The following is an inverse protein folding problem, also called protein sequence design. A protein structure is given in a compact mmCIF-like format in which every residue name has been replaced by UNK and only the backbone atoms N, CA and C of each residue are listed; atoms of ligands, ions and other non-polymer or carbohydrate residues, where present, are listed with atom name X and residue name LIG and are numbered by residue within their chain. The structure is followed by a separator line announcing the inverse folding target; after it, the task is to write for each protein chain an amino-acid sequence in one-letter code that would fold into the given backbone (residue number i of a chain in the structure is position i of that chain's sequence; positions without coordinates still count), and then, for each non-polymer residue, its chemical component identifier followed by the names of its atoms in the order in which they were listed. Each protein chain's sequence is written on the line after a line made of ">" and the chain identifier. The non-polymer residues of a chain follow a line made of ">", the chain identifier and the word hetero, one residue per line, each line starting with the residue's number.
data_IF_320638275128
#
_entry.id   IF_320638275128
#
_cell.length_a   1.000
_cell.length_b   1.000
_cell.length_c   1.000
_cell.angle_alpha   90.00
_cell.angle_beta   90.00
_cell.angle_gamma   90.00
#
_symmetry.space_group_name_H-M   'P 1'
#
loop_
_entity.id
_entity.type
_entity.pdbx_description
1 polymer ?
#
# COMPACT_ATOMS: atom_id res chain seq x y z
N UNK A 1 7.62 10.00 27.41
CA UNK A 1 8.92 9.31 26.37
C UNK A 1 9.26 10.34 25.55
N UNK A 2 10.53 9.87 25.01
CA UNK A 2 11.33 11.09 24.25
C UNK A 2 11.09 10.54 22.80
N UNK A 3 11.19 12.04 21.62
CA UNK A 3 10.73 11.49 20.11
C UNK A 3 12.03 11.46 20.46
N UNK A 4 12.54 10.14 19.56
CA UNK A 4 13.96 9.86 19.06
C UNK A 4 14.06 11.22 17.84
N UNK A 5 15.01 11.73 17.93
CA UNK A 5 15.11 12.70 16.83
C UNK A 5 16.05 11.76 15.85
N UNK A 6 15.85 12.16 14.34
CA UNK A 6 16.45 10.98 13.38
C UNK A 6 17.98 11.54 13.74
N UNK A 7 18.96 10.25 13.79
CA UNK A 7 20.87 10.70 13.28
C UNK A 7 20.69 11.61 12.78
N UNK A 8 21.79 12.84 12.46
CA UNK A 8 22.14 13.33 11.58
C UNK A 8 22.28 12.47 10.59
N UNK A 9 22.96 11.51 10.15
CA UNK A 9 23.37 10.61 9.24
C UNK A 9 22.07 10.22 8.52
N UNK A 10 20.77 9.81 9.11
CA UNK A 10 19.61 9.73 8.38
C UNK A 10 18.92 11.09 7.63
N UNK A 11 18.95 12.12 8.25
CA UNK A 11 18.77 13.45 8.13
C UNK A 11 19.51 14.00 6.89
N UNK A 12 21.12 13.10 6.35
CA UNK A 12 21.49 13.82 5.69
C UNK A 12 21.07 12.93 3.99
N UNK A 13 20.80 11.57 4.56
CA UNK A 13 20.43 10.67 3.48
C UNK A 13 18.88 10.97 2.61
N UNK A 14 18.15 11.54 3.92
CA UNK A 14 16.81 12.26 3.21
C UNK A 14 16.68 13.49 2.29
N UNK A 15 17.49 14.10 2.97
CA UNK A 15 17.75 15.47 2.13
C UNK A 15 18.65 15.22 0.63
N UNK A 16 19.27 14.31 0.51
CA UNK A 16 20.16 13.98 -0.75
C UNK A 16 18.72 13.07 -1.80
N UNK A 17 17.73 12.17 -1.29
CA UNK A 17 17.26 11.59 -2.00
C UNK A 17 16.07 12.73 -2.41
N UNK A 18 15.21 13.61 -1.37
CA UNK A 18 14.96 15.22 -2.14
C UNK A 18 15.14 15.65 -2.68
N UNK A 19 16.42 16.05 -2.77
CA UNK A 19 17.39 16.46 -4.12
C UNK A 19 17.67 15.75 -5.55
N UNK A 20 17.33 14.31 -5.30
CA UNK A 20 17.92 13.80 -6.22
C UNK A 20 16.32 13.40 -6.90
N UNK A 21 15.41 13.73 -6.04
CA UNK A 21 13.68 13.49 -6.49
C UNK A 21 13.49 14.58 -7.41
N UNK A 22 14.00 15.99 -6.67
CA UNK A 22 13.75 16.98 -7.38
C UNK A 22 14.83 17.33 -9.09
N UNK A 23 15.31 16.67 -8.84
CA UNK A 23 16.34 16.41 -10.15
C UNK A 23 15.87 15.63 -11.15
N UNK A 24 15.29 14.57 -10.71
CA UNK A 24 14.56 13.86 -11.83
C UNK A 24 13.10 14.26 -12.23
N UNK A 25 12.47 15.29 -11.57
CA UNK A 25 11.32 15.49 -11.72
C UNK A 25 11.68 17.20 -12.70
N UNK A 26 12.74 17.30 -12.52
CA UNK A 26 13.43 18.85 -13.27
C UNK A 26 13.69 17.96 -15.01
N UNK A 27 14.24 17.10 -15.02
CA UNK A 27 14.72 16.71 -15.94
C UNK A 27 13.33 16.33 -16.54
N UNK A 28 12.52 15.49 -16.34
CA UNK A 28 11.05 15.09 -16.90
C UNK A 28 10.45 15.84 -17.30
N UNK A 29 10.69 17.17 -16.83
CA UNK A 29 9.89 18.50 -17.26
C UNK A 29 10.13 19.02 -18.43
N UNK A 30 11.28 19.05 -18.52
CA UNK A 30 12.69 19.80 -19.76
C UNK A 30 12.17 18.67 -20.98
N UNK A 31 11.70 17.01 -20.97
CA UNK A 31 11.90 16.17 -21.31
C UNK A 31 10.68 16.13 -22.33
N UNK A 32 9.38 16.40 -21.31
CA UNK A 32 8.13 16.55 -22.01
C UNK A 32 7.68 17.96 -22.40
N UNK A 33 8.58 19.00 -22.60
CA UNK A 33 8.50 20.46 -22.85
C UNK A 33 9.53 20.12 -24.40
N UNK A 34 10.23 19.36 -24.52
CA UNK A 34 11.07 19.34 -25.92
C UNK A 34 9.87 17.96 -26.91
N UNK A 35 9.01 17.57 -26.68
CA UNK A 35 7.99 16.80 -27.36
C UNK A 35 6.88 17.66 -27.72
N UNK A 36 6.58 18.56 -27.48
CA UNK A 36 5.74 19.79 -28.16
C UNK A 36 4.13 19.25 -27.65
N UNK A 37 3.81 18.82 -26.55
CA UNK A 37 2.48 18.63 -26.06
C UNK A 37 1.98 19.43 -25.67
N UNK A 38 1.93 20.75 -25.81
CA UNK A 38 1.74 21.82 -25.52
C UNK A 38 1.12 22.78 -26.93
N UNK A 39 -0.42 22.70 -27.14
CA UNK A 39 -1.00 23.64 -27.42
C UNK A 39 -1.23 24.46 -27.01
N UNK A 40 -0.91 25.98 -27.42
CA UNK A 40 -1.05 27.11 -26.51
C UNK A 40 -2.60 27.90 -26.34
N UNK A 41 -3.94 26.82 -26.74
CA UNK A 41 -5.16 27.09 -26.92
C UNK A 41 -6.16 26.34 -25.96
N UNK A 42 -6.30 26.69 -24.80
CA UNK A 42 -7.23 26.28 -23.91
C UNK A 42 -7.10 26.93 -22.45
N UNK A 43 -7.36 28.96 -22.27
CA UNK A 43 -6.77 29.05 -20.89
C UNK A 43 -8.27 29.37 -20.36
N UNK A 44 -9.32 29.01 -20.48
CA UNK A 44 -10.43 29.04 -19.93
C UNK A 44 -11.68 27.87 -19.83
N UNK A 45 -11.21 27.29 -19.32
CA UNK A 45 -12.05 26.04 -18.56
C UNK A 45 -11.26 26.06 -17.20
N UNK A 46 -11.90 26.77 -15.93
CA UNK A 46 -11.11 26.02 -14.88
C UNK A 46 -12.35 25.37 -14.08
N UNK A 47 -12.69 24.06 -13.57
CA UNK A 47 -13.91 23.22 -13.42
C UNK A 47 -14.31 23.84 -11.55
N UNK A 48 -15.19 24.45 -11.54
CA UNK A 48 -15.74 25.12 -10.65
C UNK A 48 -15.58 24.28 -9.67
N UNK A 49 -15.13 24.60 -8.15
CA UNK A 49 -15.14 23.27 -7.20
C UNK A 49 -16.81 23.28 -6.67
N UNK A 50 -17.18 21.99 -6.63
CA UNK A 50 -18.30 21.23 -5.93
C UNK A 50 -17.57 21.12 -4.65
N UNK A 51 -18.88 22.01 -3.93
CA UNK A 51 -18.71 21.85 -2.54
C UNK A 51 -19.39 20.09 -2.17
N UNK A 52 -18.27 19.96 -0.62
CA UNK A 52 -18.79 18.41 -0.41
C UNK A 52 -19.88 19.24 0.91
N UNK A 53 -20.70 18.60 0.32
CA UNK A 53 -22.10 18.72 1.38
C UNK A 53 -21.76 17.29 2.45
N UNK A 54 -21.76 17.73 3.82
CA UNK A 54 -22.06 16.39 4.70
C UNK A 54 -23.29 15.83 4.65
N UNK A 55 -23.73 14.94 4.73
CA UNK A 55 -24.73 13.86 4.66
C UNK A 55 -24.73 13.31 5.83
N UNK A 56 -24.86 13.65 7.11
CA UNK A 56 -24.95 12.99 8.15
C UNK A 56 -26.25 11.97 8.23
N UNK A 57 -26.09 10.95 8.47
CA UNK A 57 -27.20 9.70 8.45
C UNK A 57 -27.07 9.64 10.22
N UNK A 58 -28.22 10.62 10.85
CA UNK A 58 -28.42 9.60 12.12
C UNK A 58 -29.33 8.46 12.32
N UNK A 59 -29.13 7.38 12.76
CA UNK A 59 -29.60 6.13 12.72
C UNK A 59 -29.93 6.05 14.55
N UNK A 60 -30.55 6.84 14.91
CA UNK A 60 -30.99 6.29 16.40
C UNK A 60 -32.08 4.97 16.21
N UNK A 61 -31.70 3.49 16.49
CA UNK A 61 -33.24 2.67 16.68
C UNK A 61 -32.91 2.35 18.37
N UNK A 62 -34.18 3.23 18.68
CA UNK A 62 -34.94 3.09 20.18
C UNK A 62 -35.11 1.48 20.35
N UNK A 63 -34.64 0.52 21.06
CA UNK A 63 -35.57 -0.84 21.32
C UNK A 63 -36.02 -0.53 23.20
N UNK A 64 -37.42 0.10 23.08
CA UNK A 64 -38.23 0.08 23.86
C UNK A 64 -38.72 -1.64 24.56
N UNK A 65 -38.67 -1.40 25.78
CA UNK A 65 -38.97 -2.83 26.30
C UNK A 65 -39.00 -2.79 27.52
N UNK A 66 -40.27 -2.24 28.08
CA UNK A 66 -40.68 -2.38 29.54
C UNK A 66 -41.38 -3.92 29.44
N UNK A 67 -40.94 -4.28 30.64
CA UNK A 67 -41.97 -5.41 31.33
C UNK A 67 -41.07 -4.97 32.97
N UNK A 68 -42.14 -4.80 34.08
CA UNK A 68 -42.35 -4.68 35.26
C UNK A 68 -42.45 -5.93 36.01
N UNK A 69 -41.93 -7.07 36.77
CA UNK A 69 -42.91 -7.84 37.88
C UNK A 69 -41.60 -8.12 38.84
N UNK A 70 -42.12 -7.29 39.97
CA UNK A 70 -42.20 -7.30 41.16
C UNK A 70 -42.34 -8.98 41.75
N UNK A 71 -40.86 -9.61 42.31
CA UNK A 71 -40.92 -10.62 43.24
C UNK A 71 -41.19 -10.68 44.85
N UNK A 72 -42.43 -11.02 44.82
CA UNK A 72 -43.13 -10.89 46.40
C UNK A 72 -42.64 -12.03 47.37
N UNK A 73 -42.30 -11.81 47.95
CA UNK A 73 -41.64 -12.81 49.58
C UNK A 73 -42.80 -13.49 50.69
N UNK A 74 -42.97 -14.35 49.70
CA UNK A 74 -44.40 -15.32 50.65
C UNK A 74 -43.81 -17.09 50.88
N UNK A 75 -43.44 -16.78 52.45
CA UNK A 75 -43.18 -17.80 53.47
C UNK A 75 -43.74 -18.92 53.46
N UNK A 76 -43.51 -20.09 53.17
CA UNK A 76 -44.21 -21.57 52.77
C UNK A 76 -43.24 -22.91 53.50
N UNK A 77 -43.52 -23.26 54.59
CA UNK A 77 -43.08 -24.87 54.81
C UNK A 77 -41.94 -25.28 54.87
N UNK A 78 -41.94 -25.95 55.50
CA UNK A 78 -40.70 -26.59 55.91
C UNK A 78 -40.88 -28.53 55.19
N UNK A 79 -39.33 -28.40 54.07
CA UNK A 79 -39.17 -29.94 54.56
C UNK A 79 -38.05 -30.47 54.09
N UNK A 80 -37.30 -30.81 55.25
CA UNK A 80 -35.94 -31.39 55.46
C UNK A 80 -35.86 -32.41 53.99
N UNK A 81 -35.10 -31.27 53.37
CA UNK A 81 -34.40 -32.17 52.40
C UNK A 81 -32.91 -32.02 52.82
N UNK A 82 -31.91 -33.52 52.79
CA UNK A 82 -30.43 -33.40 53.14
C UNK A 82 -29.85 -31.82 52.15
N UNK A 83 -28.86 -31.42 53.28
CA UNK A 83 -28.49 -30.46 52.74
C UNK A 83 -27.73 -30.75 51.62
N UNK A 84 -27.95 -30.82 50.25
CA UNK A 84 -27.28 -30.28 49.19
C UNK A 84 -26.14 -29.32 49.87
N UNK A 85 -24.99 -29.33 50.85
CA UNK A 85 -23.86 -28.37 50.64
C UNK A 85 -23.77 -27.71 48.98
N UNK A 86 -24.27 -26.08 49.09
CA UNK A 86 -24.01 -25.52 47.95
C UNK A 86 -22.45 -25.84 47.73
N UNK A 87 -21.79 -26.43 47.04
CA UNK A 87 -20.32 -26.31 46.22
C UNK A 87 -20.51 -25.23 45.98
N UNK A 88 -19.78 -24.25 46.67
CA UNK A 88 -19.32 -22.97 46.48
C UNK A 88 -18.54 -23.13 45.03
N UNK A 89 -19.09 -22.80 43.68
CA UNK A 89 -18.36 -23.27 42.57
C UNK A 89 -16.79 -22.25 43.12
N UNK A 90 -16.41 -23.31 42.59
CA UNK A 90 -14.56 -23.31 42.68
C UNK A 90 -14.55 -22.19 41.90
N UNK A 91 -13.67 -20.77 42.23
CA UNK A 91 -13.21 -19.96 41.11
C UNK A 91 -12.05 -20.88 41.07
N UNK A 92 -11.82 -20.75 39.46
CA UNK A 92 -10.78 -21.62 38.72
C UNK A 92 -10.81 -23.19 39.09
N UNK A 93 -11.34 -23.81 38.99
CA UNK A 93 -11.73 -25.23 38.94
C UNK A 93 -10.80 -26.06 38.08
N UNK A 94 -9.08 -26.16 38.07
CA UNK A 94 -8.77 -26.50 36.76
C UNK A 94 -8.69 -28.24 36.53
N UNK A 95 -9.14 -28.78 37.84
CA UNK A 95 -9.32 -30.13 37.00
C UNK A 95 -10.73 -30.40 36.55
N UNK A 96 -11.64 -29.65 37.14
CA UNK A 96 -13.41 -29.86 36.31
C UNK A 96 -12.81 -29.23 34.79
N UNK A 97 -12.22 -28.21 34.24
CA UNK A 97 -11.51 -28.01 33.08
C UNK A 97 -10.73 -28.80 32.59
N UNK A 98 -10.09 -29.21 32.70
CA UNK A 98 -9.02 -30.59 32.23
C UNK A 98 -10.32 -31.71 31.82
N UNK A 99 -10.82 -32.18 32.59
CA UNK A 99 -11.51 -33.31 32.36
C UNK A 99 -12.91 -33.33 31.23
N UNK A 100 -13.62 -31.58 31.79
CA UNK A 100 -14.48 -31.30 30.08
C UNK A 100 -13.69 -31.30 29.12
N UNK A 101 -12.77 -30.56 29.35
CA UNK A 101 -11.66 -30.81 27.75
C UNK A 101 -11.44 -32.20 27.68
N UNK A 102 -11.14 -32.85 28.01
CA UNK A 102 -10.62 -34.17 27.45
C UNK A 102 -12.17 -35.34 27.64
N UNK A 103 -13.12 -34.67 27.37
CA UNK A 103 -14.52 -35.25 27.42
C UNK A 103 -14.67 -34.68 25.95
N UNK A 104 -15.05 -33.54 25.72
CA UNK A 104 -15.08 -32.87 24.41
C UNK A 104 -13.96 -33.30 23.39
N UNK A 105 -12.38 -33.30 23.50
CA UNK A 105 -11.53 -33.64 22.62
C UNK A 105 -11.63 -34.50 22.22
N UNK A 106 -11.86 -34.51 20.65
CA UNK A 106 -11.88 -35.56 19.73
C UNK A 106 -10.23 -35.60 19.47
N UNK A 107 -10.14 -37.22 19.69
CA UNK A 107 -8.19 -37.84 20.06
C UNK A 107 -8.07 -38.92 18.11
N UNK A 108 -7.45 -38.81 17.92
CA UNK A 108 -6.77 -39.31 17.12
C UNK A 108 -7.23 -39.56 15.55
N UNK A 109 -7.60 -38.27 15.19
CA UNK A 109 -8.16 -37.74 14.05
C UNK A 109 -6.85 -37.41 13.04
N UNK A 110 -6.93 -37.81 11.44
CA UNK A 110 -6.20 -37.19 10.43
C UNK A 110 -5.87 -35.74 10.82
N UNK A 111 -5.03 -35.03 10.42
CA UNK A 111 -5.07 -33.49 10.33
C UNK A 111 -5.86 -33.02 9.97
N UNK A 112 -6.46 -33.37 8.10
CA UNK A 112 -7.09 -33.36 7.32
C UNK A 112 -8.57 -32.75 7.51
N UNK A 113 -9.40 -33.40 8.87
CA UNK A 113 -10.69 -33.51 9.43
C UNK A 113 -10.24 -32.37 10.39
N UNK A 114 -9.40 -31.54 11.03
CA UNK A 114 -9.60 -30.52 12.19
C UNK A 114 -9.12 -29.37 11.07
N UNK A 115 -8.26 -29.67 9.97
CA UNK A 115 -7.44 -28.28 9.00
C UNK A 115 -7.29 -27.07 10.01
N UNK A 116 -6.50 -27.94 11.36
CA UNK A 116 -6.43 -26.84 12.58
C UNK A 116 -4.55 -26.57 12.60
N UNK A 117 -4.47 -25.69 12.45
CA UNK A 117 -2.76 -25.04 12.64
C UNK A 117 -2.94 -23.92 14.26
N UNK A 118 -1.92 -24.72 14.53
CA UNK A 118 -1.43 -23.59 15.87
C UNK A 118 -0.35 -22.84 15.99
N UNK A 119 -0.49 -21.55 15.88
CA UNK A 119 1.09 -20.96 15.70
C UNK A 119 2.23 -21.40 16.56
N UNK A 120 3.24 -21.06 15.98
CA UNK A 120 4.62 -21.88 16.58
C UNK A 120 4.96 -21.06 17.75
N UNK A 121 4.74 -19.42 17.69
CA UNK A 121 4.71 -18.45 18.42
C UNK A 121 3.91 -17.26 19.13
N UNK A 122 3.85 -16.81 20.65
CA UNK A 122 2.91 -16.25 21.15
C UNK A 122 2.94 -14.58 20.06
N UNK A 123 2.12 -14.12 20.14
CA UNK A 123 1.75 -12.58 19.73
C UNK A 123 1.94 -11.58 20.62
N UNK A 124 3.06 -10.87 20.26
CA UNK A 124 3.29 -9.91 21.34
C UNK A 124 3.59 -8.61 20.47
N UNK A 125 2.34 -8.17 21.05
CA UNK A 125 1.99 -6.47 20.44
C UNK A 125 2.67 -5.19 21.01
N UNK A 126 3.64 -4.60 21.64
CA UNK A 126 4.28 -3.66 22.48
C UNK A 126 3.00 -2.48 22.76
N UNK A 127 2.79 -2.24 21.98
CA UNK A 127 1.49 -1.19 22.25
C UNK A 127 0.00 -1.54 21.58
N UNK A 128 -0.92 -2.27 22.56
CA UNK A 128 -2.24 -2.81 21.61
C UNK A 128 -3.15 -1.36 21.12
N UNK A 129 -2.71 -0.67 21.84
CA UNK A 129 -3.85 0.57 20.54
C UNK A 129 -3.20 1.20 19.30
N UNK A 130 -1.95 0.37 18.88
CA UNK A 130 -1.26 0.34 17.52
C UNK A 130 -1.78 -0.60 16.96
N UNK A 131 -3.17 0.04 16.26
CA UNK A 131 -3.73 -0.81 15.17
C UNK A 131 -2.52 -1.49 14.02
N UNK A 132 -1.98 -0.58 13.54
CA UNK A 132 -1.35 -1.20 12.44
C UNK A 132 -0.07 -2.37 12.51
N UNK A 133 0.59 -1.95 14.01
CA UNK A 133 1.14 -3.04 14.32
C UNK A 133 0.53 -4.43 15.00
N UNK A 134 -0.45 -4.37 15.46
CA UNK A 134 -1.48 -5.32 15.61
C UNK A 134 -1.51 -6.07 14.35
N UNK A 135 -2.46 -5.17 13.41
CA UNK A 135 -3.27 -5.42 12.03
C UNK A 135 -1.65 -6.58 11.41
N UNK A 136 -0.73 -6.00 11.18
CA UNK A 136 0.40 -6.88 11.09
C UNK A 136 0.90 -7.73 11.62
N UNK A 137 0.59 -8.08 12.72
CA UNK A 137 1.37 -9.28 13.96
C UNK A 137 0.00 -10.09 13.42
N UNK A 138 -1.15 -10.04 13.42
CA UNK A 138 -2.52 -11.02 12.61
C UNK A 138 -1.92 -11.35 11.34
N UNK A 139 -1.66 -10.79 10.52
CA UNK A 139 -1.56 -10.99 8.90
C UNK A 139 -0.47 -11.78 9.12
N UNK A 140 1.10 -12.05 10.16
CA UNK A 140 2.04 -12.57 9.68
C UNK A 140 1.69 -14.00 10.51
N UNK A 141 0.73 -13.82 11.72
CA UNK A 141 0.43 -14.99 11.86
C UNK A 141 -0.50 -16.00 11.50
N UNK A 142 -1.43 -15.66 10.42
CA UNK A 142 -2.54 -15.94 9.34
C UNK A 142 -1.66 -17.21 8.57
N UNK A 143 -0.74 -15.74 7.81
CA UNK A 143 0.25 -16.42 6.89
C UNK A 143 1.02 -17.12 7.13
N UNK A 144 1.99 -17.69 8.60
CA UNK A 144 2.73 -18.82 8.73
C UNK A 144 1.47 -19.89 8.61
N UNK A 145 0.32 -19.68 9.35
CA UNK A 145 -0.75 -20.61 9.44
C UNK A 145 -0.94 -21.52 8.16
N UNK A 146 -1.70 -20.50 6.95
CA UNK A 146 -1.61 -20.95 5.85
C UNK A 146 -0.66 -21.71 4.94
N UNK A 147 0.58 -21.16 5.31
CA UNK A 147 1.82 -21.87 4.24
C UNK A 147 2.26 -23.11 5.23
N UNK A 148 2.28 -23.61 6.66
CA UNK A 148 1.78 -24.85 7.32
C UNK A 148 0.90 -25.65 6.36
N UNK A 149 -0.28 -25.16 6.26
CA UNK A 149 -1.72 -25.51 5.88
C UNK A 149 -1.90 -26.32 4.18
N UNK A 150 -0.55 -25.28 3.80
CA UNK A 150 -0.48 -25.87 2.76
C UNK A 150 0.38 -26.82 2.38
N UNK A 151 1.00 -26.85 2.79
CA UNK A 151 2.36 -28.27 2.94
C UNK A 151 1.40 -29.07 3.19
N UNK A 152 0.39 -29.40 4.50
CA UNK A 152 0.10 -30.71 4.76
C UNK A 152 -1.08 -31.43 4.33
N UNK A 153 -1.87 -29.96 3.38
CA UNK A 153 -2.56 -30.19 2.04
C UNK A 153 -2.30 -31.26 1.25
N UNK A 154 -1.37 -30.91 0.62
CA UNK A 154 -0.34 -31.24 -0.44
C UNK A 154 0.65 -32.51 -0.13
N UNK A 155 0.57 -32.37 0.76
CA UNK A 155 1.67 -34.03 1.67
C UNK A 155 0.16 -34.66 1.41
N UNK A 156 -1.09 -34.31 2.32
CA UNK A 156 -2.08 -35.47 1.78
C UNK A 156 -3.13 -35.66 0.66
N UNK A 157 -1.84 -35.01 -0.69
CA UNK A 157 -2.62 -35.38 -2.19
C UNK A 157 -3.57 -34.92 -2.66
N UNK A 158 -3.95 -33.66 -2.06
CA UNK A 158 -5.22 -32.93 -2.13
C UNK A 158 -4.60 -31.67 -3.46
N UNK A 159 -5.61 -30.61 -3.74
CA UNK A 159 -5.49 -29.83 -4.27
C UNK A 159 -5.74 -28.39 -3.64
N UNK A 160 -5.15 -27.51 -3.50
CA UNK A 160 -5.14 -26.51 -2.51
C UNK A 160 -5.70 -25.28 -3.33
N UNK A 161 -5.38 -25.14 -4.48
CA UNK A 161 -5.71 -23.32 -5.12
C UNK A 161 -6.82 -23.62 -5.40
N UNK A 162 -7.75 -23.03 -5.54
CA UNK A 162 -9.11 -22.47 -6.58
C UNK A 162 -8.59 -22.61 -8.15
N UNK A 163 -9.15 -22.96 -8.79
CA UNK A 163 -8.83 -23.41 -9.99
C UNK A 163 -9.69 -22.12 -11.10
N UNK A 164 -9.71 -21.39 -11.81
CA UNK A 164 -9.94 -20.05 -12.27
C UNK A 164 -11.53 -20.29 -13.19
N UNK A 165 -11.62 -21.76 -13.61
CA UNK A 165 -12.67 -21.89 -14.21
C UNK A 165 -13.28 -22.95 -13.26
N UNK A 166 -13.71 -22.75 -12.29
CA UNK A 166 -14.72 -23.39 -11.13
C UNK A 166 -15.32 -21.97 -10.25
N UNK A 167 -16.52 -21.89 -11.64
CA UNK A 167 -17.48 -20.93 -10.92
C UNK A 167 -18.68 -21.58 -10.30
N UNK A 168 -18.37 -22.02 -8.58
CA UNK A 168 -18.64 -21.73 -7.21
C UNK A 168 -19.76 -20.34 -6.46
N UNK A 169 -20.20 -20.62 -6.15
CA UNK A 169 -21.09 -19.64 -5.16
C UNK A 169 -19.88 -18.97 -4.59
N UNK A 170 -19.73 -17.38 -4.55
CA UNK A 170 -18.50 -16.92 -3.38
C UNK A 170 -19.23 -16.44 -2.33
N UNK A 171 -18.46 -16.21 -1.22
CA UNK A 171 -19.07 -15.14 0.02
C UNK A 171 -19.77 -13.58 -0.38
N UNK A 172 -18.92 -13.57 -1.10
CA UNK A 172 -19.90 -12.28 -1.69
C UNK A 172 -20.05 -12.23 -3.31
N UNK A 173 -21.07 -11.36 -3.69
CA UNK A 173 -21.67 -11.57 -4.91
C UNK A 173 -20.21 -10.47 -5.86
N UNK A 174 -20.89 -11.06 -7.48
CA UNK A 174 -19.96 -9.95 -8.50
C UNK A 174 -20.49 -8.41 -8.32
N UNK A 175 -21.71 -8.11 -8.07
CA UNK A 175 -22.03 -7.15 -8.33
C UNK A 175 -21.79 -5.98 -7.08
N UNK A 176 -21.55 -7.07 -5.37
CA UNK A 176 -20.46 -6.15 -4.65
C UNK A 176 -19.21 -5.89 -4.94
N UNK A 177 -18.69 -6.84 -5.27
CA UNK A 177 -17.50 -6.93 -6.17
C UNK A 177 -16.88 -5.53 -7.11
N UNK A 178 -18.02 -5.41 -7.78
CA UNK A 178 -17.90 -5.17 -8.73
C UNK A 178 -17.34 -3.60 -8.21
N UNK A 179 -18.58 -2.68 -7.50
CA UNK A 179 -18.36 -1.74 -6.77
C UNK A 179 -17.46 -1.86 -5.94
N UNK A 180 -16.74 -2.22 -5.00
CA UNK A 180 -15.33 -2.28 -4.61
C UNK A 180 -14.28 -1.73 -5.52
N UNK A 181 -14.26 -2.71 -6.74
CA UNK A 181 -13.23 -2.46 -7.88
C UNK A 181 -13.26 -1.00 -8.19
N UNK A 182 -14.32 -0.76 -8.48
CA UNK A 182 -15.11 0.53 -9.09
C UNK A 182 -14.05 1.99 -8.14
N UNK A 183 -14.73 1.70 -6.60
CA UNK A 183 -13.99 2.38 -5.55
C UNK A 183 -12.71 2.69 -5.71
N UNK A 184 -11.81 1.56 -6.00
CA UNK A 184 -10.37 1.51 -5.88
C UNK A 184 -9.89 2.34 -7.09
N UNK A 185 -10.65 1.94 -8.51
CA UNK A 185 -10.23 2.83 -9.73
C UNK A 185 -10.54 4.56 -9.18
N UNK A 186 -12.11 4.72 -8.80
CA UNK A 186 -11.96 6.31 -8.55
C UNK A 186 -10.98 6.67 -7.76
N UNK A 187 -10.42 5.83 -6.75
CA UNK A 187 -9.00 6.41 -5.80
C UNK A 187 -7.95 6.73 -6.78
N UNK A 188 -7.68 6.15 -7.48
CA UNK A 188 -6.58 5.24 -8.03
C UNK A 188 -6.34 6.69 -9.48
N UNK A 189 -7.20 6.88 -9.89
CA UNK A 189 -7.88 7.79 -10.99
C UNK A 189 -8.02 9.53 -10.03
N UNK A 190 -8.45 9.58 -8.89
CA UNK A 190 -8.30 10.72 -8.24
C UNK A 190 -6.62 11.26 -7.62
N UNK A 191 -6.10 10.13 -7.12
CA UNK A 191 -4.70 9.95 -6.94
C UNK A 191 -4.13 10.74 -8.35
N UNK A 192 -4.06 10.12 -9.12
CA UNK A 192 -3.27 10.50 -10.34
C UNK A 192 -3.32 11.70 -11.26
N UNK A 193 -4.85 12.30 -10.97
CA UNK A 193 -5.35 13.18 -11.27
C UNK A 193 -4.90 14.53 -10.22
N UNK A 194 -4.73 14.02 -9.16
CA UNK A 194 -3.81 15.02 -8.35
C UNK A 194 -2.09 15.01 -8.07
N UNK A 195 -1.53 14.53 -9.06
CA UNK A 195 0.08 14.39 -9.46
C UNK A 195 0.12 15.20 -10.26
N UNK A 196 -1.10 15.03 -11.61
CA UNK A 196 -1.10 15.43 -12.62
C UNK A 196 -1.08 17.04 -13.09
N UNK A 197 -2.10 17.39 -12.03
CA UNK A 197 -2.40 18.60 -11.30
C UNK A 197 -1.21 19.03 -10.83
N UNK A 198 -0.47 18.93 -9.85
CA UNK A 198 0.60 19.44 -9.36
C UNK A 198 1.82 19.20 -10.77
N UNK A 199 2.30 18.52 -11.86
CA UNK A 199 3.04 18.54 -12.59
C UNK A 199 2.51 19.62 -13.58
N UNK A 200 1.52 19.60 -13.56
CA UNK A 200 0.70 20.88 -14.48
C UNK A 200 0.82 22.14 -14.26
N UNK A 201 0.94 22.82 -12.99
CA UNK A 201 1.27 23.79 -11.96
C UNK A 201 2.41 24.30 -12.26
N UNK A 202 3.66 23.02 -12.09
CA UNK A 202 4.96 23.54 -11.94
C UNK A 202 5.79 23.73 -13.42
N UNK A 203 5.01 23.16 -14.33
CA UNK A 203 4.94 23.20 -15.67
C UNK A 203 4.74 24.56 -16.36
N UNK A 204 3.70 25.05 -15.82
CA UNK A 204 3.05 26.53 -15.70
C UNK A 204 3.67 27.56 -15.56
N UNK A 205 4.50 27.22 -13.56
CA UNK A 205 5.46 28.17 -12.75
C UNK A 205 7.16 27.75 -13.65
N UNK A 206 7.10 26.87 -14.45
CA UNK A 206 8.59 27.19 -14.57
C UNK A 206 9.15 26.75 -16.12
N UNK A 207 7.83 27.12 -16.63
CA UNK A 207 7.84 26.55 -18.27
C UNK A 207 9.14 27.92 -19.12
N UNK A 208 8.65 28.82 -19.01
CA UNK A 208 9.27 29.82 -19.42
C UNK A 208 10.99 29.90 -19.20
N UNK A 209 11.28 29.61 -17.32
CA UNK A 209 12.81 29.45 -17.49
C UNK A 209 13.17 28.03 -17.89
N UNK A 210 12.51 27.25 -18.07
CA UNK A 210 13.12 25.95 -18.90
C UNK A 210 13.33 26.10 -20.45
N UNK A 211 12.39 27.13 -20.27
CA UNK A 211 12.35 27.10 -22.10
C UNK A 211 13.79 28.31 -22.42
N UNK A 212 13.95 29.44 -21.80
CA UNK A 212 15.06 29.72 -21.80
C UNK A 212 16.51 29.63 -21.76
N UNK A 213 16.20 28.86 -19.91
CA UNK A 213 17.48 27.47 -20.29
C UNK A 213 18.14 27.18 -20.97
N UNK A 214 16.71 26.23 -21.79
CA UNK A 214 16.88 25.27 -23.11
C UNK A 214 17.78 25.85 -24.08
N UNK A 215 17.07 27.39 -24.62
CA UNK A 215 17.89 28.25 -25.23
C UNK A 215 19.30 28.47 -25.55
N UNK A 216 19.91 28.60 -23.85
CA UNK A 216 20.65 29.17 -23.80
C UNK A 216 21.58 28.19 -23.81
N UNK A 217 21.13 26.67 -23.52
CA UNK A 217 21.89 25.61 -23.50
C UNK A 217 22.30 25.23 -24.97
N UNK A 218 21.16 25.50 -25.90
CA UNK A 218 21.46 24.97 -27.38
C UNK A 218 22.51 25.82 -27.87
N UNK A 219 22.31 27.13 -27.35
CA UNK A 219 23.49 28.04 -28.12
C UNK A 219 24.82 28.17 -28.13
N UNK A 220 25.23 27.69 -26.32
CA UNK A 220 26.26 27.09 -25.46
C UNK A 220 26.48 25.96 -26.44
N UNK A 221 26.14 24.49 -27.23
CA UNK A 221 25.98 23.63 -27.71
C UNK A 221 26.73 24.27 -28.90
N UNK A 222 26.09 24.76 -30.03
CA UNK A 222 26.43 25.34 -31.04
C UNK A 222 27.82 26.53 -30.37
N UNK A 223 28.29 26.93 -29.78
CA UNK A 223 29.25 27.56 -29.59
C UNK A 223 30.38 26.26 -29.66
N UNK A 224 30.29 25.57 -28.81
CA UNK A 224 31.13 24.63 -28.20
C UNK A 224 31.51 23.71 -29.68
N UNK A 225 30.46 23.60 -30.24
CA UNK A 225 30.82 22.60 -31.23
C UNK A 225 31.46 23.39 -32.63
N UNK A 226 31.10 24.78 -32.94
CA UNK A 226 31.86 25.89 -34.01
C UNK A 226 33.21 25.91 -33.19
N UNK A 227 33.96 25.69 -31.96
CA UNK A 227 34.88 25.88 -31.65
C UNK A 227 35.72 24.93 -31.76
N UNK A 228 35.26 23.72 -31.70
CA UNK A 228 35.47 22.31 -32.03
C UNK A 228 36.08 22.03 -33.84
N UNK A 229 35.17 22.52 -33.89
CA UNK A 229 35.47 22.31 -35.71
C UNK A 229 36.40 23.57 -36.46
N UNK A 230 36.52 24.60 -35.37
CA UNK A 230 37.64 25.34 -35.62
C UNK A 230 38.87 25.31 -34.93
N UNK A 231 38.81 24.33 -33.87
CA UNK A 231 39.84 23.53 -33.49
C UNK A 231 40.59 22.11 -34.85
N UNK A 232 39.29 21.67 -35.04
CA UNK A 232 39.86 20.73 -35.91
C UNK A 232 40.49 21.38 -37.16
N UNK A 233 39.84 22.85 -38.00
CA UNK A 233 40.24 23.10 -39.27
C UNK A 233 41.90 23.44 -38.59
N UNK A 234 42.11 24.22 -37.72
CA UNK A 234 43.34 24.04 -36.91
C UNK A 234 44.43 23.49 -37.41
N UNK A 235 44.02 22.19 -36.64
CA UNK A 235 45.15 21.03 -36.66
C UNK A 235 45.11 20.49 -37.63
N UNK A 236 44.33 20.46 -39.00
CA UNK A 236 43.87 19.67 -40.08
C UNK A 236 44.86 20.61 -40.91
N UNK A 237 44.48 22.15 -40.62
CA UNK A 237 45.56 23.11 -41.40
C UNK A 237 47.48 22.81 -41.32
N UNK A 238 47.56 22.80 -39.84
CA UNK A 238 49.01 22.68 -39.20
C UNK A 238 49.47 21.07 -39.97
N UNK A 239 48.59 20.02 -39.73
CA UNK A 239 48.89 19.09 -40.41
C UNK A 239 48.97 18.87 -41.57
N UNK A 240 48.76 19.48 -42.74
CA UNK A 240 48.82 19.69 -44.30
C UNK A 240 49.88 20.25 -44.35
N UNK A 241 50.29 21.52 -43.52
CA UNK A 241 51.42 22.27 -43.72
C UNK A 241 52.80 20.96 -42.76
N UNK A 242 53.05 20.04 -42.49
CA UNK A 242 53.90 19.49 -41.63
C UNK A 242 53.53 18.52 -42.41
N UNK A 243 52.84 18.00 -43.70
CA UNK A 243 53.13 16.88 -44.55
C UNK A 243 52.70 15.76 -44.36
N UNK A 244 52.45 16.05 -43.56
CA UNK A 244 51.69 14.20 -42.79
C UNK A 244 49.81 13.78 -43.87
N UNK A 245 49.50 14.35 -44.54
CA UNK A 245 48.66 14.08 -45.55
C UNK A 245 48.79 13.00 -46.97
N UNK A 246 49.36 11.96 -46.71
CA UNK A 246 49.58 11.10 -47.74
C UNK A 246 49.34 10.04 -47.74
N UNK A 247 47.64 9.84 -48.00
CA UNK A 247 46.76 9.01 -48.29
C UNK A 247 45.51 9.63 -48.99
N UNK A 248 45.28 9.30 -50.05
CA UNK A 248 44.25 9.47 -51.40
C UNK A 248 43.25 9.22 -50.91
N UNK A 249 42.28 9.57 -50.79
CA UNK A 249 40.87 8.84 -50.99
C UNK A 249 40.17 9.14 -52.63
N UNK A 250 40.16 8.38 -53.18
CA UNK A 250 39.74 8.17 -54.55
C UNK A 250 38.35 7.74 -54.39
N UNK A 251 37.28 8.85 -54.37
CA UNK A 251 36.11 8.79 -54.80
C UNK A 251 35.62 8.24 -56.19
N UNK A 252 34.78 7.31 -55.53
CA UNK A 252 34.20 6.48 -57.11
C UNK A 252 32.52 6.86 -57.18
N UNK A 253 32.44 7.53 -58.17
CA UNK A 253 31.08 7.98 -59.09
C UNK A 253 29.92 6.71 -58.29
#
# INVERSE_FOLDING_TARGET
>A
MGIKTPSKAKLRRLLKREEKEKEKEKIELSEQVANGEIDEENDDDAPEAVPLEEQSSDLEDDIEGSDDEEDDNVNGEEKQQPTKKELRPRINDEEAMIRITEEFKLKKLPWFETMSVTSSKSIEIPDIKDDMARELAFYQQALEAVKIGREKVLEAGMPFSRPDDYFAEMIKSEEHMAKVRQKLLDESAQLKASEDAKRQRLLKKYGKKVQVEKQLERQKQKTDTLEKIKLLKRSMYIDILKGKGGERWVLYE
#
